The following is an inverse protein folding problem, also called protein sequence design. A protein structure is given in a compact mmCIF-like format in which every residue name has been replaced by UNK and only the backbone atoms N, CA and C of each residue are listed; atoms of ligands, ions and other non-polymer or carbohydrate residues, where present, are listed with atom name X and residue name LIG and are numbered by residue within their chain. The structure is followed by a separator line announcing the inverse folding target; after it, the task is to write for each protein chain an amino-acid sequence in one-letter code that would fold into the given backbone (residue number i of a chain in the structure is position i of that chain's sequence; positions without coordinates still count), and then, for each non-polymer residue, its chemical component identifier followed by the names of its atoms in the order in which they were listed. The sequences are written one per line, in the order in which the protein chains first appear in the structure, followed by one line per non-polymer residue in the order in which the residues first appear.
data_IF_847891617011
#
_entry.id   IF_847891617011
#
_cell.length_a   1.000
_cell.length_b   1.000
_cell.length_c   1.000
_cell.angle_alpha   90.00
_cell.angle_beta   90.00
_cell.angle_gamma   90.00
#
_symmetry.space_group_name_H-M   'P 1'
#
loop_
_entity.id
_entity.type
_entity.pdbx_description
1 polymer ?
#
# COMPACT_ATOMS: atom_id res chain seq x y z
N UNK A 1 -24.61 14.88 -11.15
CA UNK A 1 -25.03 14.81 -10.30
C UNK A 1 -24.49 15.97 -9.23
N UNK A 2 -25.49 16.71 -8.25
CA UNK A 2 -24.91 17.52 -7.23
C UNK A 2 -23.80 17.63 -6.38
N UNK A 3 -23.09 18.76 -5.53
CA UNK A 3 -22.12 17.85 -4.66
C UNK A 3 -22.60 17.09 -3.54
N UNK A 4 -23.97 17.71 -3.00
CA UNK A 4 -25.05 17.36 -1.96
C UNK A 4 -25.08 15.43 -1.96
N UNK A 5 -25.30 15.08 -3.27
CA UNK A 5 -25.32 13.89 -3.94
C UNK A 5 -24.39 13.14 -3.56
N UNK A 6 -23.00 13.70 -4.24
CA UNK A 6 -21.55 13.33 -4.21
C UNK A 6 -21.08 12.94 -3.14
N UNK A 7 -21.88 13.84 -1.78
CA UNK A 7 -21.40 13.40 -0.28
C UNK A 7 -21.95 12.01 -0.43
N UNK A 8 -23.11 11.79 -0.52
CA UNK A 8 -24.05 10.97 -0.11
C UNK A 8 -23.41 9.26 -0.74
N UNK A 9 -23.22 9.65 -1.63
CA UNK A 9 -22.78 8.55 -2.66
C UNK A 9 -21.51 8.21 -2.80
N UNK A 10 -20.31 9.04 -2.51
CA UNK A 10 -18.85 8.67 -2.00
C UNK A 10 -19.46 8.47 -0.33
N UNK A 11 -19.90 9.10 0.31
CA UNK A 11 -19.90 8.68 1.98
C UNK A 11 -18.78 9.91 2.46
N UNK A 12 -18.44 10.74 1.68
CA UNK A 12 -17.56 11.79 1.96
C UNK A 12 -18.18 13.18 2.22
N UNK A 13 -17.28 13.93 3.15
CA UNK A 13 -18.39 14.88 3.92
C UNK A 13 -18.33 16.29 2.75
N UNK A 14 -19.08 17.12 2.38
CA UNK A 14 -19.35 17.88 1.52
C UNK A 14 -18.02 19.06 1.99
N UNK A 15 -17.59 19.46 2.80
CA UNK A 15 -16.64 20.25 3.35
C UNK A 15 -15.21 19.19 3.51
N UNK A 16 -14.88 17.71 3.28
CA UNK A 16 -13.67 17.35 3.12
C UNK A 16 -13.58 17.06 1.25
N UNK A 17 -15.06 17.31 0.53
CA UNK A 17 -15.16 17.17 -0.88
C UNK A 17 -14.49 18.62 -1.53
N UNK A 18 -14.55 19.84 -0.70
CA UNK A 18 -14.14 21.01 -1.00
C UNK A 18 -12.63 21.18 -1.06
N UNK A 19 -12.16 20.30 0.46
CA UNK A 19 -10.71 20.39 0.61
C UNK A 19 -9.86 19.78 -0.37
N UNK A 20 -10.69 18.36 -1.03
CA UNK A 20 -10.19 17.66 -2.05
C UNK A 20 -9.86 18.37 -3.19
N UNK A 21 -10.83 19.10 -3.64
CA UNK A 21 -10.82 20.21 -4.92
C UNK A 21 -10.04 20.97 -4.97
N UNK A 22 -9.57 21.83 -3.51
CA UNK A 22 -8.31 22.58 -3.47
C UNK A 22 -7.00 22.14 -3.52
N UNK A 23 -6.81 21.31 -2.88
CA UNK A 23 -5.91 20.04 -3.05
C UNK A 23 -5.20 19.71 -4.43
N UNK A 24 -6.32 19.56 -5.46
CA UNK A 24 -6.01 19.11 -6.34
C UNK A 24 -6.30 17.52 -6.63
N UNK A 25 -6.76 17.22 -5.41
CA UNK A 25 -7.39 15.30 -5.47
C UNK A 25 -8.24 14.84 -5.79
N UNK A 26 -9.27 16.15 -6.61
CA UNK A 26 -10.29 15.65 -7.18
C UNK A 26 -10.34 16.85 -7.90
N UNK A 27 -10.56 16.44 -9.52
CA UNK A 27 -10.98 17.42 -10.63
C UNK A 27 -12.35 18.30 -10.69
N UNK A 28 -12.31 19.17 -11.27
CA UNK A 28 -13.30 20.16 -11.05
C UNK A 28 -14.94 19.61 -11.43
N UNK A 29 -15.78 19.57 -10.74
CA UNK A 29 -16.90 18.89 -11.59
C UNK A 29 -17.32 20.17 -13.16
N UNK A 30 -18.26 19.82 -13.98
CA UNK A 30 -18.94 20.56 -15.00
C UNK A 30 -19.24 21.70 -14.52
N UNK A 31 -18.93 22.98 -14.51
CA UNK A 31 -19.42 24.04 -14.64
C UNK A 31 -21.12 24.48 -14.80
N UNK A 32 -22.38 24.51 -14.33
CA UNK A 32 -23.22 24.75 -15.15
C UNK A 32 -24.10 26.09 -14.40
N UNK A 33 -23.60 26.74 -14.08
CA UNK A 33 -23.57 27.95 -13.23
C UNK A 33 -22.99 28.61 -12.64
N UNK A 34 -22.68 29.97 -12.34
CA UNK A 34 -21.91 30.76 -11.73
C UNK A 34 -21.28 30.35 -10.23
N UNK A 35 -21.84 29.10 -9.65
CA UNK A 35 -21.83 28.81 -8.29
C UNK A 35 -22.20 26.99 -8.27
N UNK A 36 -22.41 26.67 -9.34
CA UNK A 36 -22.85 24.97 -9.65
C UNK A 36 -22.40 24.48 -10.60
N UNK A 37 -21.70 23.50 -10.13
CA UNK A 37 -21.55 22.06 -10.64
C UNK A 37 -21.79 20.99 -11.13
N UNK A 38 -21.73 20.09 -11.67
CA UNK A 38 -22.06 18.49 -11.91
C UNK A 38 -21.03 17.77 -11.54
N UNK A 39 -21.12 16.33 -11.26
CA UNK A 39 -20.16 15.76 -10.78
C UNK A 39 -21.06 14.55 -11.44
N UNK A 40 -19.44 13.67 -12.02
CA UNK A 40 -20.47 12.04 -12.38
C UNK A 40 -19.45 11.21 -11.39
N UNK A 41 -19.67 9.82 -11.87
CA UNK A 41 -19.36 8.58 -11.20
C UNK A 41 -17.62 8.59 -11.14
N UNK A 42 -17.40 9.32 -12.47
CA UNK A 42 -15.52 9.20 -12.13
C UNK A 42 -15.78 10.17 -10.68
N UNK A 43 -16.09 10.66 -10.24
CA UNK A 43 -15.41 11.48 -9.14
C UNK A 43 -15.76 10.83 -8.05
N UNK A 44 -17.20 9.86 -7.72
CA UNK A 44 -17.47 8.93 -6.84
C UNK A 44 -16.37 8.08 -6.41
N UNK A 45 -15.86 7.51 -7.80
CA UNK A 45 -14.59 6.70 -7.94
C UNK A 45 -13.36 7.13 -7.29
N UNK A 46 -13.28 8.18 -7.61
CA UNK A 46 -12.35 8.98 -7.21
C UNK A 46 -12.31 9.25 -5.60
N UNK A 47 -13.34 9.72 -5.28
CA UNK A 47 -13.52 9.89 -3.72
C UNK A 47 -13.42 8.60 -3.03
N UNK A 48 -13.74 7.62 -3.63
CA UNK A 48 -13.45 6.26 -3.12
C UNK A 48 -11.73 5.69 -2.65
N UNK A 49 -11.06 6.25 -3.96
CA UNK A 49 -9.97 6.02 -3.48
C UNK A 49 -9.11 6.59 -2.81
N UNK A 50 -9.42 8.19 -3.02
CA UNK A 50 -8.93 9.03 -2.06
C UNK A 50 -9.16 8.32 -0.70
N UNK A 51 -10.32 7.96 -0.32
CA UNK A 51 -10.76 7.27 1.20
C UNK A 51 -9.85 6.52 1.26
N UNK A 52 -9.43 5.66 1.03
CA UNK A 52 -8.70 3.89 0.67
C UNK A 52 -6.87 4.80 1.36
N UNK A 53 -6.46 5.77 0.30
CA UNK A 53 -4.94 5.80 0.05
C UNK A 53 -4.96 7.07 1.46
N UNK A 54 -6.01 7.65 2.02
CA UNK A 54 -5.33 8.35 3.19
C UNK A 54 -5.84 7.64 4.60
N UNK A 55 -7.58 7.06 4.56
CA UNK A 55 -8.05 6.86 5.44
C UNK A 55 -7.65 5.68 6.15
N UNK A 56 -6.91 4.58 5.24
CA UNK A 56 -6.67 3.31 5.54
C UNK A 56 -5.39 3.71 5.72
N UNK A 57 -4.58 3.44 4.19
CA UNK A 57 -3.16 3.24 3.92
C UNK A 57 -2.59 4.48 5.14
N UNK A 58 -3.18 5.26 5.18
CA UNK A 58 -2.74 6.36 6.10
C UNK A 58 -1.13 7.58 5.30
N UNK A 59 -1.65 7.85 3.85
CA UNK A 59 -0.99 8.55 3.24
C UNK A 59 -0.89 9.67 3.49
N UNK A 60 -0.23 10.72 3.36
CA UNK A 60 -0.34 11.98 3.41
C UNK A 60 -1.24 12.45 1.75
N UNK A 61 -1.47 13.65 2.37
CA UNK A 61 -2.64 14.19 0.97
C UNK A 61 -1.86 14.51 -0.37
N UNK A 62 -0.38 14.73 -0.29
CA UNK A 62 0.50 14.67 -1.38
C UNK A 62 0.98 13.37 -1.66
N UNK A 63 1.26 12.74 -1.26
CA UNK A 63 1.46 10.70 -1.69
C UNK A 63 0.08 10.63 -2.30
N UNK A 64 -1.64 10.80 -1.88
CA UNK A 64 -2.32 10.50 -2.67
C UNK A 64 -2.25 10.91 -3.73
N UNK A 65 -1.73 12.08 -3.66
CA UNK A 65 -1.74 13.14 -5.11
C UNK A 65 -0.88 12.60 -5.99
N UNK A 66 -0.03 11.82 -5.52
CA UNK A 66 1.00 11.34 -6.41
C UNK A 66 0.70 10.53 -7.25
N UNK A 67 -0.18 9.14 -6.50
CA UNK A 67 -0.71 7.95 -6.49
C UNK A 67 -1.99 8.49 -7.89
N UNK A 68 -2.48 9.40 -7.42
CA UNK A 68 -3.47 9.59 -8.22
C UNK A 68 -3.73 10.40 -9.61
N UNK A 69 -2.07 10.99 -9.76
CA UNK A 69 -1.94 11.43 -10.88
C UNK A 69 -1.37 10.66 -11.86
N UNK A 70 -0.62 9.76 -11.29
CA UNK A 70 -0.24 8.41 -12.28
C UNK A 70 -1.50 8.00 -13.02
N UNK A 71 -2.73 7.34 -11.75
CA UNK A 71 -3.76 6.87 -12.29
C UNK A 71 -4.70 7.71 -13.59
N UNK A 72 -4.17 8.72 -13.49
CA UNK A 72 -5.13 10.05 -14.49
C UNK A 72 -4.51 9.75 -15.79
N UNK A 73 -2.96 9.78 -15.93
CA UNK A 73 -2.20 9.61 -16.86
C UNK A 73 -2.96 8.82 -18.01
N UNK A 74 -3.17 7.41 -17.43
CA UNK A 74 -3.29 6.62 -17.86
C UNK A 74 -2.70 5.69 -18.94
N UNK A 75 -1.00 6.07 -18.42
CA UNK A 75 0.06 5.34 -18.47
C UNK A 75 0.45 4.66 -17.71
N UNK A 76 0.25 4.68 -16.57
CA UNK A 76 0.92 3.77 -15.47
C UNK A 76 0.56 2.68 -15.43
N UNK A 77 1.31 1.81 -15.68
CA UNK A 77 1.59 -0.29 -15.67
C UNK A 77 1.06 -0.13 -13.77
N UNK A 78 0.31 -1.09 -13.45
CA UNK A 78 0.01 -1.64 -12.54
C UNK A 78 1.41 -1.75 -11.22
N UNK A 79 2.76 -1.82 -11.83
CA UNK A 79 4.30 -1.74 -10.83
C UNK A 79 4.34 -0.28 -10.26
N UNK A 80 4.48 0.17 -11.60
CA UNK A 80 4.34 1.79 -10.57
C UNK A 80 3.60 2.37 -9.65
N UNK A 81 2.61 2.04 -9.69
CA UNK A 81 0.95 2.81 -8.91
C UNK A 81 1.08 1.45 -7.38
N UNK A 82 1.56 0.24 -7.53
CA UNK A 82 2.28 -0.18 -6.57
C UNK A 82 3.41 0.27 -5.46
N UNK A 83 4.05 0.47 -6.49
CA UNK A 83 5.49 1.35 -5.70
C UNK A 83 5.01 1.86 -5.47
N UNK A 84 4.27 3.07 -5.69
CA UNK A 84 3.63 4.38 -4.81
C UNK A 84 2.63 3.39 -3.78
N UNK A 85 2.02 3.15 -3.80
CA UNK A 85 1.14 2.38 -2.52
C UNK A 85 2.39 1.51 -1.94
N UNK A 86 2.80 1.01 -1.96
CA UNK A 86 3.90 0.72 -1.16
C UNK A 86 5.12 1.78 -0.18
N UNK A 87 5.23 2.80 -1.04
CA UNK A 87 6.03 4.15 -0.66
C UNK A 87 7.44 3.86 -0.96
N UNK A 88 7.76 2.99 -2.04
CA UNK A 88 8.91 2.80 -2.58
C UNK A 88 9.26 4.04 -4.03
N UNK A 89 9.88 4.82 -3.08
CA UNK A 89 10.02 6.41 -3.77
C UNK A 89 11.50 6.31 -3.80
N UNK A 90 12.29 6.59 -4.47
CA UNK A 90 13.60 7.48 -5.04
C UNK A 90 14.09 8.03 -3.87
N UNK A 91 15.33 8.33 -3.24
CA UNK A 91 15.28 9.04 -2.46
C UNK A 91 15.08 10.23 -3.09
N UNK A 92 14.59 11.67 -2.03
CA UNK A 92 14.54 12.81 -3.01
C UNK A 92 16.14 13.02 -3.02
N UNK A 93 16.63 13.88 -3.66
CA UNK A 93 17.84 14.99 -3.85
C UNK A 93 18.24 16.05 -2.24
N UNK A 94 19.04 15.00 -1.89
CA UNK A 94 19.22 15.50 -0.65
C UNK A 94 19.01 14.97 0.81
N UNK A 95 17.85 14.06 0.56
CA UNK A 95 17.72 12.45 1.86
C UNK A 95 19.03 11.74 1.97
N UNK A 96 20.28 12.49 2.89
CA UNK A 96 21.13 11.50 3.05
C UNK A 96 20.82 10.48 4.26
N UNK A 97 20.45 9.46 4.44
CA UNK A 97 19.90 9.02 5.59
C UNK A 97 21.23 9.04 6.89
N UNK A 98 21.22 10.10 7.81
CA UNK A 98 21.90 9.78 8.61
C UNK A 98 22.11 8.20 9.15
N UNK A 99 23.24 7.84 9.00
CA UNK A 99 23.73 6.42 8.89
C UNK A 99 24.57 6.76 10.25
N UNK A 100 23.56 6.21 11.46
CA UNK A 100 23.93 5.97 12.77
C UNK A 100 25.40 5.31 12.83
N UNK A 101 26.50 5.77 13.43
CA UNK A 101 27.51 5.26 13.31
C UNK A 101 27.73 4.39 14.34
N UNK A 102 27.16 3.19 13.98
CA UNK A 102 26.77 2.17 14.89
C UNK A 102 26.90 0.72 14.32
N UNK A 103 26.65 0.38 13.27
CA UNK A 103 26.77 -0.77 12.51
C UNK A 103 27.64 -1.69 12.08
N UNK A 104 27.80 -2.71 13.61
CA UNK A 104 29.02 -3.86 13.16
C UNK A 104 29.12 -4.74 11.73
N UNK A 105 30.16 -5.11 11.54
CA UNK A 105 30.55 -5.82 9.91
C UNK A 105 29.80 -6.66 10.21
N UNK A 106 28.50 -7.17 9.52
CA UNK A 106 27.82 -8.38 9.45
C UNK A 106 26.32 -8.26 10.56
N UNK A 107 25.40 -8.38 8.99
CA UNK A 107 24.04 -9.31 9.41
C UNK A 107 22.94 -8.58 9.07
N UNK A 108 22.91 -7.24 8.88
CA UNK A 108 21.20 -6.62 8.38
C UNK A 108 20.65 -6.91 7.44
N UNK A 109 21.04 -5.71 6.74
CA UNK A 109 20.91 -5.53 4.91
C UNK A 109 21.24 -6.67 4.09
N UNK A 110 22.30 -7.42 4.37
CA UNK A 110 22.81 -8.67 3.47
C UNK A 110 21.94 -9.69 3.86
N UNK A 111 21.41 -9.81 4.65
CA UNK A 111 20.65 -11.14 5.21
C UNK A 111 19.13 -10.98 4.51
N UNK A 112 18.42 -9.88 4.42
CA UNK A 112 17.47 -9.38 3.72
C UNK A 112 17.93 -9.07 2.34
N UNK A 113 19.00 -8.85 1.31
CA UNK A 113 19.36 -9.49 0.26
C UNK A 113 19.36 -10.91 -0.03
N UNK A 114 20.01 -11.51 1.06
CA UNK A 114 20.39 -12.84 0.59
C UNK A 114 18.81 -13.94 0.43
N UNK A 115 17.75 -13.43 1.02
CA UNK A 115 16.37 -13.64 1.62
C UNK A 115 15.67 -13.49 0.20
N UNK A 116 16.09 -12.18 -0.71
CA UNK A 116 15.52 -11.89 -1.59
C UNK A 116 15.84 -12.64 -2.93
N UNK A 117 17.40 -12.68 -2.52
CA UNK A 117 17.42 -13.29 -4.04
C UNK A 117 18.09 -14.94 -3.95
N UNK A 118 17.42 -15.16 -2.79
CA UNK A 118 17.19 -16.88 -2.49
C UNK A 118 15.48 -17.28 -3.39
N UNK A 119 14.67 -15.92 -2.79
CA UNK A 119 13.05 -16.58 -3.26
C UNK A 119 12.91 -16.06 -4.75
N UNK A 120 14.33 -15.33 -5.55
CA UNK A 120 14.30 -15.09 -6.55
C UNK A 120 13.34 -13.60 -6.99
N UNK A 121 13.26 -12.84 -6.06
CA UNK A 121 12.14 -12.12 -6.45
C UNK A 121 13.35 -10.63 -6.69
N UNK A 122 12.48 -10.18 -8.04
CA UNK A 122 13.29 -8.69 -8.26
C UNK A 122 12.28 -7.71 -7.97
N UNK A 123 13.02 -6.65 -6.26
CA UNK A 123 12.42 -5.59 -5.83
C UNK A 123 13.33 -4.49 -5.71
N UNK A 124 12.93 -3.31 -5.53
CA UNK A 124 13.50 -1.92 -5.50
C UNK A 124 14.46 -1.75 -4.45
N UNK A 125 15.38 -1.17 -4.32
CA UNK A 125 16.95 -1.01 -3.52
C UNK A 125 15.96 -0.24 -2.52
N UNK A 126 15.11 0.69 -2.89
CA UNK A 126 14.56 1.35 -2.00
C UNK A 126 13.36 1.39 -1.26
N UNK A 127 12.92 -0.19 -1.20
CA UNK A 127 11.50 -0.77 -1.01
C UNK A 127 11.45 -0.54 0.51
N UNK A 128 10.93 0.19 1.45
CA UNK A 128 11.14 0.17 2.86
C UNK A 128 10.72 -0.83 3.78
N UNK A 129 9.83 -1.90 2.82
CA UNK A 129 10.04 -3.18 3.77
C UNK A 129 11.29 -3.82 3.55
N UNK A 130 12.28 -3.55 3.20
CA UNK A 130 13.49 -4.34 3.25
C UNK A 130 13.94 -3.73 5.01
N UNK A 131 13.84 -2.61 5.25
CA UNK A 131 14.51 -2.30 6.31
C UNK A 131 13.64 -2.69 7.77
N UNK A 132 12.31 -2.59 7.19
CA UNK A 132 11.09 -3.62 8.32
C UNK A 132 11.74 -4.75 8.42
N UNK A 133 12.16 -5.63 7.55
CA UNK A 133 12.52 -6.86 7.58
C UNK A 133 14.35 -6.71 8.97
N UNK A 134 14.96 -5.61 8.36
CA UNK A 134 16.13 -5.68 8.63
C UNK A 134 16.05 -5.57 10.54
N UNK A 135 15.61 -4.64 10.60
CA UNK A 135 14.80 -3.81 12.19
C UNK A 135 14.24 -5.02 12.62
N UNK A 136 13.05 -5.79 12.45
CA UNK A 136 12.70 -7.06 12.85
C UNK A 136 13.44 -8.14 13.22
N UNK A 137 14.57 -8.88 11.98
CA UNK A 137 15.77 -9.69 12.41
C UNK A 137 16.31 -9.24 13.57
N UNK A 138 17.11 -7.81 13.56
CA UNK A 138 17.62 -6.86 14.85
C UNK A 138 16.68 -7.19 16.03
N UNK A 139 15.55 -6.90 16.01
CA UNK A 139 15.34 -6.66 17.43
C UNK A 139 14.62 -8.53 17.88
N UNK A 140 14.47 -9.16 17.39
CA UNK A 140 14.96 -11.26 17.78
C UNK A 140 15.69 -11.68 18.45
N UNK A 141 17.07 -11.16 17.45
CA UNK A 141 18.19 -11.67 17.92
C UNK A 141 18.70 -10.83 18.96
N UNK A 142 18.43 -9.88 19.43
CA UNK A 142 18.56 -8.74 20.74
C UNK A 142 17.78 -9.58 21.67
N UNK A 143 16.87 -10.11 21.57
CA UNK A 143 15.72 -10.57 22.38
C UNK A 143 16.51 -12.03 22.96
N UNK A 144 17.61 -12.70 22.15
CA UNK A 144 18.06 -13.91 22.23
C UNK A 144 17.27 -14.77 21.63
N UNK A 145 16.52 -14.85 20.35
CA UNK A 145 16.14 -15.40 19.53
C UNK A 145 16.74 -15.64 18.42
N UNK A 146 17.30 -16.85 18.11
CA UNK A 146 18.35 -16.82 17.37
C UNK A 146 17.87 -17.24 15.93
N UNK A 147 17.22 -15.61 15.38
CA UNK A 147 16.06 -16.06 13.99
C UNK A 147 17.40 -15.73 13.14
N UNK A 148 17.58 -16.28 11.95
CA UNK A 148 18.33 -15.59 10.70
C UNK A 148 17.08 -15.80 9.59
N UNK A 149 17.87 -15.28 8.50
CA UNK A 149 16.83 -15.09 7.47
C UNK A 149 16.41 -16.60 6.54
N UNK A 150 17.16 -17.34 6.46
CA UNK A 150 16.39 -18.71 6.32
C UNK A 150 15.31 -19.21 6.88
N UNK A 151 15.47 -18.32 8.14
CA UNK A 151 14.44 -18.90 9.19
C UNK A 151 12.53 -18.51 8.64
N UNK A 152 12.97 -17.21 8.01
CA UNK A 152 11.92 -16.43 7.12
C UNK A 152 11.32 -17.23 6.08
N UNK A 153 12.13 -17.70 5.25
CA UNK A 153 12.08 -18.73 4.00
C UNK A 153 10.56 -19.09 3.80
N UNK A 154 9.95 -20.12 4.67
CA UNK A 154 8.51 -20.71 4.67
C UNK A 154 7.70 -19.26 4.49
N UNK A 155 7.95 -18.36 5.31
CA UNK A 155 6.80 -17.15 5.67
C UNK A 155 7.00 -16.36 4.15
N UNK A 156 8.19 -15.99 3.25
CA UNK A 156 8.36 -16.09 2.48
C UNK A 156 7.77 -16.16 1.55
N UNK A 157 7.68 -17.66 1.81
CA UNK A 157 6.59 -18.30 0.58
C UNK A 157 5.15 -18.26 0.52
N UNK A 158 4.59 -18.34 2.10
CA UNK A 158 3.23 -18.03 2.22
C UNK A 158 3.38 -16.25 1.51
N UNK A 159 3.86 -15.32 1.93
CA UNK A 159 4.08 -14.11 1.53
C UNK A 159 3.91 -14.02 -0.28
N UNK A 160 4.49 -14.80 -1.10
CA UNK A 160 4.55 -14.70 -2.93
C UNK A 160 2.97 -15.46 -3.15
N UNK A 161 2.69 -16.49 -2.15
CA UNK A 161 1.58 -17.00 -2.74
C UNK A 161 0.27 -16.02 -2.34
N UNK A 162 0.33 -15.17 -1.27
CA UNK A 162 -0.40 -14.47 -0.96
C UNK A 162 -0.52 -12.88 -2.24
N UNK A 163 0.50 -12.59 -2.60
CA UNK A 163 1.01 -11.96 -3.53
C UNK A 163 0.60 -12.31 -5.09
N UNK A 164 0.93 -13.57 -5.35
CA UNK A 164 0.29 -14.22 -6.61
C UNK A 164 -1.28 -14.18 -6.63
N UNK A 165 -2.23 -14.29 -5.42
CA UNK A 165 -3.42 -14.45 -5.53
C UNK A 165 -3.77 -13.00 -5.59
N UNK A 166 -3.34 -11.87 -4.66
CA UNK A 166 -3.45 -10.50 -4.76
C UNK A 166 -3.64 -9.74 -6.24
N UNK A 167 -2.48 -10.45 -7.33
CA UNK A 167 -1.84 -9.54 -8.14
C UNK A 167 -3.12 -10.92 -9.43
N UNK A 168 -3.44 -11.73 -9.05
CA UNK A 168 -4.21 -12.67 -10.16
C UNK A 168 -5.92 -12.19 -10.19
N UNK A 169 -6.33 -11.26 -8.96
CA UNK A 169 -7.49 -10.69 -8.51
C UNK A 169 -7.21 -9.12 -9.12
N UNK A 170 -6.16 -9.10 -9.56
CA UNK A 170 -5.93 -7.43 -11.00
C UNK A 170 -6.71 -7.88 -12.21
N UNK A 171 -6.64 -8.87 -12.51
CA UNK A 171 -6.68 -9.49 -13.60
C UNK A 171 -8.76 -9.20 -13.78
N UNK A 172 -8.81 -8.20 -15.42
CA UNK A 172 -10.48 -8.51 -15.28
C UNK A 172 -11.35 -7.21 -16.11
N UNK A 173 -10.70 -5.84 -15.56
CA UNK A 173 -11.30 -4.66 -15.92
C UNK A 173 -10.33 -4.43 -16.86
N UNK A 174 -11.06 -3.53 -17.80
CA UNK A 174 -10.45 -2.98 -19.15
C UNK A 174 -9.86 -1.27 -18.93
N UNK A 175 -10.70 -0.71 -17.71
CA UNK A 175 -10.40 0.73 -17.58
C UNK A 175 -9.43 0.96 -16.78
N UNK A 176 -8.16 1.27 -17.18
CA UNK A 176 -7.31 1.77 -16.16
C UNK A 176 -7.48 2.16 -14.86
N UNK A 177 -8.51 2.92 -14.48
CA UNK A 177 -8.91 3.73 -13.55
C UNK A 177 -9.31 2.80 -12.67
N UNK A 178 -10.11 1.46 -12.84
CA UNK A 178 -11.19 0.47 -12.10
C UNK A 178 -9.63 -0.57 -11.88
N UNK A 179 -8.80 -0.51 -12.70
CA UNK A 179 -7.68 -1.18 -12.31
C UNK A 179 -7.05 -1.05 -11.31
N UNK A 180 -6.62 0.49 -11.29
CA UNK A 180 -5.96 1.07 -10.08
C UNK A 180 -6.79 1.61 -9.24
N UNK A 181 -7.99 1.57 -8.54
CA UNK A 181 -8.88 1.77 -7.48
C UNK A 181 -8.85 0.07 -7.57
N UNK A 182 -8.86 -1.15 -7.67
CA UNK A 182 -8.41 -2.52 -7.21
C UNK A 182 -7.30 -2.75 -6.99
N UNK A 183 -6.60 -2.04 -7.19
CA UNK A 183 -5.12 -2.53 -6.90
C UNK A 183 -5.03 -1.97 -5.74
N UNK A 184 -5.29 -1.05 -5.07
CA UNK A 184 -4.81 -0.32 -3.94
C UNK A 184 -6.13 -0.47 -2.95
N UNK A 185 -7.52 -0.97 -3.76
CA UNK A 185 -7.84 -1.75 -2.21
C UNK A 185 -7.45 -2.80 -2.14
N UNK A 186 -7.61 -3.80 -2.99
CA UNK A 186 -7.07 -5.01 -2.73
C UNK A 186 -5.44 -4.67 -1.88
N UNK A 187 -4.53 -4.37 -2.63
CA UNK A 187 -3.25 -4.46 -1.53
C UNK A 187 -3.19 -3.28 -0.17
N UNK A 188 -4.03 -2.46 -0.05
CA UNK A 188 -4.30 -1.69 0.99
C UNK A 188 -5.12 -2.00 2.39
N UNK A 189 -5.92 -2.69 1.66
CA UNK A 189 -7.75 -3.19 2.58
C UNK A 189 -7.34 -4.56 2.90
N UNK A 190 -6.19 -5.06 2.27
CA UNK A 190 -6.66 -6.78 2.83
C UNK A 190 -5.53 -6.99 3.59
N UNK A 191 -4.31 -5.68 3.52
CA UNK A 191 -3.31 -6.07 4.51
C UNK A 191 -3.81 -6.18 5.91
N UNK A 192 -4.58 -5.29 6.91
CA UNK A 192 -5.25 -5.86 7.91
C UNK A 192 -6.07 -7.16 7.88
N UNK A 193 -6.74 -7.62 7.00
CA UNK A 193 -7.43 -8.72 6.96
C UNK A 193 -6.77 -10.22 7.05
N UNK A 194 -5.71 -10.22 6.11
CA UNK A 194 -4.48 -10.92 6.17
C UNK A 194 -3.92 -10.96 7.72
N UNK A 195 -3.75 -9.59 8.76
CA UNK A 195 -3.32 -10.20 9.42
C UNK A 195 -4.19 -10.85 10.88
N UNK A 196 -5.54 -10.67 10.57
CA UNK A 196 -6.55 -11.41 11.50
C UNK A 196 -6.94 -12.66 11.06
N UNK A 197 -6.98 -12.61 9.74
CA UNK A 197 -6.91 -13.92 9.21
C UNK A 197 -5.60 -15.00 9.71
N UNK A 198 -4.34 -14.76 9.60
CA UNK A 198 -3.09 -15.35 9.94
C UNK A 198 -3.27 -15.77 11.78
N UNK A 199 -3.77 -14.81 12.73
CA UNK A 199 -4.20 -14.37 14.11
C UNK A 199 -5.56 -15.72 14.04
N UNK A 200 -6.54 -15.84 13.69
CA UNK A 200 -7.50 -16.97 13.80
C UNK A 200 -7.29 -18.26 13.42
N UNK A 201 -6.14 -18.02 12.47
CA UNK A 201 -5.28 -19.24 12.22
C UNK A 201 -4.50 -20.16 12.97
N UNK A 202 -3.78 -19.15 14.43
CA UNK A 202 -3.25 -19.36 15.34
C UNK A 202 -3.76 -19.81 16.34
N UNK A 203 -5.17 -19.22 16.86
CA UNK A 203 -5.48 -19.82 17.75
C UNK A 203 -6.19 -21.03 17.01
N UNK A 204 -6.61 -21.49 16.16
CA UNK A 204 -7.00 -22.80 15.51
C UNK A 204 -6.21 -24.00 16.08
N UNK A 205 -4.66 -23.51 15.56
CA UNK A 205 -4.10 -24.55 15.19
C UNK A 205 -3.40 -24.65 16.81
N UNK A 206 -3.61 -23.87 18.04
CA UNK A 206 -3.28 -23.80 19.51
C UNK A 206 -4.22 -24.33 19.99
N UNK A 207 -5.55 -24.34 19.86
CA UNK A 207 -6.38 -25.29 20.26
C UNK A 207 -6.02 -27.30 20.10
N UNK A 208 -5.62 -27.20 18.52
CA UNK A 208 -5.44 -28.67 18.13
C UNK A 208 -4.44 -29.27 19.13
N UNK A 209 -3.26 -28.34 19.29
CA UNK A 209 -2.06 -28.75 19.83
C UNK A 209 -2.26 -28.94 21.28
N UNK A 210 -2.98 -27.84 22.12
CA UNK A 210 -2.87 -27.52 23.53
C UNK A 210 -3.95 -27.81 24.37
N UNK A 211 -4.95 -28.01 24.01
CA UNK A 211 -6.18 -28.47 24.38
C UNK A 211 -6.62 -29.48 24.66
N UNK A 212 -5.99 -30.58 24.21
CA UNK A 212 -6.27 -31.86 24.55
C UNK A 212 -6.45 -32.14 26.20
#
# INVERSE_FOLDING_TARGET
MRISELSRRSGVATATIKYYLREGLLPPGRATAATQAEYGEVHVRRLRLIRALIGVRGLTVSAAKDVLDVVNEGKADTHELLGLVFGIRPPAEGDTPARAPDEAPGGGAGDVDALIAEMGWTVSEHNPARETLTQTLHTLNSLGMEYSWRTLLPYAALAEQTATLDLDQLQGPDDPLEKAERAVLLTVLLEPALLALRRLAQEAESTVRHRS
#
